data_IF_717015742188
#
_entry.id   IF_717015742188
#
_cell.length_a   1.000
_cell.length_b   1.000
_cell.length_c   1.000
_cell.angle_alpha   90.00
_cell.angle_beta   90.00
_cell.angle_gamma   90.00
#
_symmetry.space_group_name_H-M   'P 1'
#
loop_
_entity.id
_entity.type
_entity.pdbx_description
1 polymer ?
#
# COMPACT_ATOMS: atom_id res chain seq x y z
N UNK A 1 -3.03 1.04 9.43
CA UNK A 1 -2.31 -0.21 8.41
C UNK A 1 -0.92 -1.00 8.91
N UNK A 2 -0.80 -2.26 8.60
CA UNK A 2 0.40 -2.86 8.96
C UNK A 2 0.74 -3.60 7.53
N UNK A 3 1.78 -3.78 7.66
CA UNK A 3 2.66 -4.18 6.33
C UNK A 3 3.60 -5.58 7.12
N UNK A 4 3.97 -6.43 6.03
CA UNK A 4 5.06 -7.13 6.50
C UNK A 4 6.95 -6.76 7.41
N UNK A 5 6.65 -5.42 5.98
CA UNK A 5 8.15 -5.33 6.69
C UNK A 5 7.84 -4.00 8.27
N UNK A 6 7.03 -4.36 8.15
CA UNK A 6 7.03 -3.10 10.34
C UNK A 6 7.16 -4.58 11.02
N UNK A 7 7.32 -5.94 10.52
CA UNK A 7 7.37 -6.98 11.62
C UNK A 7 8.95 -6.59 12.59
N UNK A 8 9.72 -6.20 11.90
CA UNK A 8 11.28 -6.32 12.27
C UNK A 8 11.41 -5.35 13.03
N UNK A 9 11.12 -4.01 13.00
CA UNK A 9 10.66 -2.99 13.82
C UNK A 9 10.22 -2.73 14.91
N UNK A 10 9.47 -3.80 14.72
CA UNK A 10 7.83 -4.18 16.07
C UNK A 10 8.77 -5.56 16.88
N UNK A 11 9.19 -5.78 16.62
CA UNK A 11 10.01 -7.04 17.38
C UNK A 11 11.00 -6.45 18.09
N UNK A 12 11.82 -5.79 17.38
CA UNK A 12 12.79 -4.76 17.98
C UNK A 12 12.53 -4.09 19.10
N UNK A 13 11.52 -3.34 18.77
CA UNK A 13 10.91 -2.57 19.73
C UNK A 13 10.35 -3.49 20.92
N UNK A 14 9.86 -4.76 20.88
CA UNK A 14 9.54 -5.63 21.94
C UNK A 14 10.29 -6.11 22.92
N UNK A 15 11.57 -6.58 21.72
CA UNK A 15 12.58 -7.09 22.76
C UNK A 15 13.90 -6.15 23.43
N UNK A 16 13.12 -4.77 23.34
CA UNK A 16 13.66 -3.34 23.58
C UNK A 16 15.53 -3.19 23.12
N UNK A 17 15.77 -4.14 21.22
CA UNK A 17 16.84 -4.43 20.93
C UNK A 17 16.56 -2.65 20.00
N UNK A 18 17.81 -2.13 19.61
CA UNK A 18 17.99 -0.95 18.86
C UNK A 18 18.19 -1.24 17.39
N UNK A 19 17.55 -0.81 16.63
CA UNK A 19 18.13 -1.38 15.47
C UNK A 19 19.01 0.19 14.95
N UNK A 20 19.79 -0.11 13.93
CA UNK A 20 20.81 0.53 13.27
C UNK A 20 19.58 1.35 12.12
N UNK A 21 20.11 2.60 11.79
CA UNK A 21 18.77 3.26 10.91
C UNK A 21 18.37 2.90 9.70
N UNK A 22 19.38 2.12 9.07
CA UNK A 22 19.64 1.38 7.85
C UNK A 22 18.90 -0.19 7.28
N UNK A 23 18.37 -0.70 9.05
CA UNK A 23 18.01 -1.57 9.18
C UNK A 23 16.26 -2.12 8.82
N UNK A 24 15.94 -1.32 8.26
CA UNK A 24 14.32 -1.31 8.43
C UNK A 24 13.77 -0.18 7.56
N UNK A 25 14.35 0.72 6.69
CA UNK A 25 13.88 1.54 5.67
C UNK A 25 12.27 2.37 5.70
N UNK A 26 11.77 0.99 5.21
CA UNK A 26 10.61 0.92 5.03
C UNK A 26 9.39 0.44 6.28
N UNK A 27 9.97 0.00 6.93
CA UNK A 27 8.75 -0.36 8.46
C UNK A 27 8.71 0.70 9.35
N UNK A 28 7.80 0.43 9.77
CA UNK A 28 6.76 1.16 11.15
C UNK A 28 6.82 0.21 12.44
N UNK A 29 7.29 0.65 13.32
CA UNK A 29 7.08 -0.21 14.68
C UNK A 29 5.44 0.36 14.92
N UNK A 30 4.85 -0.91 15.43
CA UNK A 30 3.60 -0.78 15.89
C UNK A 30 3.04 -1.66 17.24
N UNK A 31 3.86 -2.28 17.84
CA UNK A 31 4.03 -2.63 19.28
C UNK A 31 3.58 -1.71 19.70
N UNK A 32 2.90 -0.52 20.25
CA UNK A 32 1.44 0.26 20.83
C UNK A 32 0.65 -0.22 20.39
N UNK A 33 0.66 -0.63 19.41
CA UNK A 33 -1.27 -1.14 18.49
C UNK A 33 -0.99 -2.59 19.52
N UNK A 34 -0.23 -3.58 19.58
CA UNK A 34 -0.09 -4.86 20.53
C UNK A 34 -0.17 -4.79 21.65
N UNK A 35 0.18 -3.97 22.49
CA UNK A 35 -0.07 -3.78 24.12
C UNK A 35 -1.81 -2.69 24.12
N UNK A 36 -2.59 -2.45 23.24
CA UNK A 36 -3.55 -1.64 23.17
C UNK A 36 -3.22 -0.51 24.31
N UNK A 37 -2.27 0.37 24.03
CA UNK A 37 -1.77 1.82 24.37
C UNK A 37 -3.19 2.37 23.14
N UNK A 38 -3.60 3.80 23.93
CA UNK A 38 -4.73 4.69 23.40
C UNK A 38 -4.28 4.95 21.76
N UNK A 39 -6.12 5.16 21.29
CA UNK A 39 -5.42 5.65 19.86
C UNK A 39 -4.64 6.38 19.44
N UNK A 40 -4.87 7.57 20.07
CA UNK A 40 -4.15 9.20 20.05
C UNK A 40 -2.16 8.95 20.53
N UNK A 41 -1.91 7.40 20.66
CA UNK A 41 -0.35 7.11 21.22
C UNK A 41 -0.09 6.30 20.22
N UNK A 42 -0.81 5.75 19.26
CA UNK A 42 -0.11 4.70 18.04
C UNK A 42 0.58 5.68 17.41
N UNK A 43 1.54 5.26 16.43
CA UNK A 43 1.92 5.33 15.18
C UNK A 43 1.62 4.69 14.65
N UNK A 44 0.11 5.28 13.35
CA UNK A 44 0.60 3.91 12.58
C UNK A 44 0.69 4.60 11.56
N UNK A 45 0.91 3.63 10.07
CA UNK A 45 1.74 4.40 8.94
C UNK A 45 0.27 4.65 8.06
N UNK A 46 0.00 5.48 7.53
CA UNK A 46 -0.72 6.17 6.66
C UNK A 46 -0.76 5.44 4.93
N UNK A 47 0.43 5.03 4.65
CA UNK A 47 0.61 4.54 3.55
C UNK A 47 1.36 3.15 3.28
N UNK A 48 0.75 2.71 1.92
CA UNK A 48 1.96 1.40 1.39
C UNK A 48 1.93 1.35 -0.09
N UNK A 49 3.16 1.20 -0.41
CA UNK A 49 3.46 1.02 -1.54
C UNK A 49 4.14 -0.28 -1.41
N UNK A 50 3.49 -1.85 -2.34
CA UNK A 50 3.79 -2.79 -2.61
C UNK A 50 4.28 -3.12 -4.12
N UNK A 51 5.13 -3.95 -4.36
CA UNK A 51 5.53 -4.62 -5.41
C UNK A 51 4.59 -5.98 -5.76
N UNK A 52 3.82 -6.28 -7.05
CA UNK A 52 3.29 -7.36 -6.78
C UNK A 52 4.63 -8.55 -7.58
N UNK A 53 4.53 -9.72 -7.70
CA UNK A 53 5.50 -10.94 -8.27
C UNK A 53 6.33 -10.63 -9.62
N UNK A 54 4.98 -9.53 -10.37
CA UNK A 54 5.50 -9.03 -11.62
C UNK A 54 5.55 -7.51 -11.68
N UNK A 55 5.67 -6.89 -10.90
CA UNK A 55 6.17 -5.68 -10.78
C UNK A 55 5.34 -4.51 -10.90
N UNK A 56 4.12 -4.69 -10.84
CA UNK A 56 2.80 -4.05 -10.72
C UNK A 56 2.99 -3.11 -9.61
N UNK A 57 2.99 -1.89 -9.17
CA UNK A 57 2.66 -1.14 -7.86
C UNK A 57 1.35 -1.20 -7.59
N UNK A 58 1.60 -1.26 -5.95
CA UNK A 58 0.56 -1.22 -5.39
C UNK A 58 0.57 -0.31 -4.27
N UNK A 59 -0.37 0.83 -4.24
CA UNK A 59 -0.19 1.94 -3.22
C UNK A 59 -1.68 1.99 -2.46
N UNK A 60 -1.47 2.15 -1.46
CA UNK A 60 -2.54 2.25 -0.14
C UNK A 60 -2.53 3.62 0.05
N UNK A 61 -3.49 4.56 0.63
CA UNK A 61 -3.85 5.35 1.61
C UNK A 61 -5.22 5.42 1.86
N UNK A 62 -4.66 5.25 3.14
CA UNK A 62 -6.37 4.95 4.07
C UNK A 62 -7.20 4.21 3.25
N UNK A 63 -8.30 4.02 2.90
CA UNK A 63 -9.55 2.98 1.95
C UNK A 63 -9.07 2.91 0.84
N UNK A 64 -8.37 4.01 0.27
CA UNK A 64 -8.03 3.83 -1.22
C UNK A 64 -7.07 2.99 -1.52
N UNK A 65 -7.19 2.23 -2.76
CA UNK A 65 -6.07 1.29 -3.57
C UNK A 65 -5.68 1.51 -4.57
N UNK A 66 -4.94 2.36 -5.29
CA UNK A 66 -4.58 2.16 -6.52
C UNK A 66 -3.30 1.01 -7.12
N UNK A 67 -3.21 0.97 -7.69
CA UNK A 67 -2.60 -0.20 -8.98
C UNK A 67 -2.14 -0.13 -10.34
N UNK A 68 -1.32 -0.01 -10.56
CA UNK A 68 -0.24 0.49 -11.61
C UNK A 68 -0.44 -0.71 -12.65
N UNK A 69 -1.83 -0.80 -13.55
CA UNK A 69 -1.81 -1.43 -14.74
C UNK A 69 -3.08 -2.37 -14.11
N UNK A 70 -3.45 -3.52 -15.07
CA UNK A 70 -4.55 -4.47 -15.36
C UNK A 70 -4.37 -5.84 -15.21
N UNK A 71 -5.23 -6.53 -14.05
CA UNK A 71 -4.95 -8.16 -13.99
C UNK A 71 -3.93 -8.01 -12.56
N UNK A 72 -4.41 -9.64 -12.48
CA UNK A 72 -3.42 -9.78 -10.72
C UNK A 72 -2.61 -9.37 -10.42
N UNK A 73 -1.57 -9.43 -11.34
CA UNK A 73 -0.11 -8.86 -10.67
C UNK A 73 0.61 -10.31 -10.70
N UNK A 74 -0.04 -12.01 -10.88
CA UNK A 74 1.06 -12.63 -10.61
C UNK A 74 0.25 -14.20 -9.89
N UNK A 75 -0.53 -13.85 -8.99
CA UNK A 75 -0.85 -14.92 -8.27
C UNK A 75 -2.21 -15.52 -8.63
N UNK A 76 -3.29 -15.09 -9.85
CA UNK A 76 -3.81 -15.45 -10.25
C UNK A 76 -4.17 -14.71 -11.87
N UNK A 77 -5.49 -15.78 -12.07
CA UNK A 77 -5.77 -15.48 -13.69
C UNK A 77 -6.37 -14.30 -14.09
N UNK A 78 -6.42 -13.49 -15.05
CA UNK A 78 -5.18 -13.00 -15.76
C UNK A 78 -4.22 -12.34 -14.82
N UNK A 79 -2.89 -12.64 -14.73
CA UNK A 79 -1.75 -12.42 -14.59
C UNK A 79 -1.85 -10.59 -14.80
N UNK A 80 -1.75 -10.64 -16.24
CA UNK A 80 -1.92 -9.48 -17.07
C UNK A 80 -2.96 -9.22 -18.04
N UNK A 81 -3.07 -8.08 -17.82
CA UNK A 81 -4.52 -7.60 -18.57
C UNK A 81 -4.19 -6.46 -19.88
N UNK A 82 -3.64 -6.49 -21.02
CA UNK A 82 -3.67 -5.34 -21.73
C UNK A 82 -4.85 -4.39 -22.15
N UNK A 83 -4.10 -2.72 -22.04
CA UNK A 83 -5.51 -2.06 -22.15
C UNK A 83 -5.82 -1.87 -22.85
N UNK A 84 -7.31 -1.51 -23.15
CA UNK A 84 -7.98 -1.02 -24.28
C UNK A 84 -8.00 0.19 -24.88
N UNK A 85 -8.18 0.40 -25.68
CA UNK A 85 -8.39 1.85 -26.38
C UNK A 85 -9.97 2.83 -25.64
N UNK A 86 -9.43 3.41 -25.02
CA UNK A 86 -10.02 4.61 -24.01
C UNK A 86 -10.53 3.61 -22.94
N UNK A 87 -9.73 2.49 -22.69
CA UNK A 87 -9.80 1.42 -21.07
C UNK A 87 -8.85 2.10 -20.38
N UNK A 88 -9.49 1.73 -19.16
CA UNK A 88 -8.40 2.42 -17.72
C UNK A 88 -6.90 1.61 -18.10
N UNK A 89 -6.20 2.76 -17.79
CA UNK A 89 -4.69 2.02 -17.94
C UNK A 89 -4.17 1.06 -16.51
N UNK A 90 -4.84 1.81 -15.29
CA UNK A 90 -4.82 0.93 -14.07
C UNK A 90 -6.06 0.54 -13.03
N UNK A 91 -6.03 0.40 -11.98
CA UNK A 91 -7.19 0.32 -11.33
C UNK A 91 -7.11 1.12 -9.92
N UNK A 92 -7.82 1.25 -9.49
CA UNK A 92 -8.65 1.89 -8.40
C UNK A 92 -10.05 1.75 -7.79
N UNK A 93 -9.58 1.10 -6.36
CA UNK A 93 -10.56 0.75 -5.91
C UNK A 93 -10.88 1.82 -4.33
N UNK A 94 -11.96 1.44 -3.66
CA UNK A 94 -12.31 1.88 -2.66
C UNK A 94 -12.43 0.74 -1.56
N UNK A 95 -11.46 0.33 -0.57
CA UNK A 95 -11.51 -0.46 0.26
C UNK A 95 -13.02 -0.60 1.45
N UNK A 96 -12.61 0.47 2.02
CA UNK A 96 -14.06 0.51 2.99
C UNK A 96 -15.77 0.64 2.20
N UNK A 97 -15.52 0.57 0.97
CA UNK A 97 -16.91 0.42 0.60
C UNK A 97 -17.22 -0.63 -0.75
N UNK A 98 -15.87 -1.36 -1.48
CA UNK A 98 -15.68 -2.12 -2.18
C UNK A 98 -14.69 -2.57 -1.63
N UNK A 99 -14.47 -4.13 -0.15
CA UNK A 99 -13.19 -5.09 -0.04
C UNK A 99 -13.24 -6.36 -0.98
N UNK A 100 -14.00 -6.36 -1.96
CA UNK A 100 -13.74 -7.20 -3.06
C UNK A 100 -12.85 -6.84 -4.39
N UNK A 101 -12.68 -5.71 -4.34
CA UNK A 101 -11.90 -5.04 -5.44
C UNK A 101 -12.92 -5.00 -6.77
N UNK A 102 -14.07 -5.05 -7.22
CA UNK A 102 -14.82 -5.59 -8.21
C UNK A 102 -15.38 -4.04 -8.99
N UNK A 103 -15.48 -3.01 -8.43
CA UNK A 103 -15.73 -1.86 -9.30
C UNK A 103 -14.67 -1.08 -9.60
N UNK A 104 -13.97 -1.00 -10.44
CA UNK A 104 -12.45 -0.15 -10.72
C UNK A 104 -13.37 1.60 -11.07
N UNK A 105 -12.63 2.21 -9.99
CA UNK A 105 -13.03 3.71 -10.28
C UNK A 105 -12.09 4.61 -10.92
N UNK A 106 -10.85 4.04 -11.41
CA UNK A 106 -9.84 4.22 -12.64
C UNK A 106 -10.34 5.67 -13.62
N UNK A 107 -11.54 5.30 -14.37
CA UNK A 107 -12.09 6.36 -14.84
C UNK A 107 -13.08 6.95 -14.46
N UNK A 108 -13.17 6.86 -13.56
CA UNK A 108 -14.89 7.74 -12.82
C UNK A 108 -13.90 8.85 -11.72
N UNK A 109 -12.77 8.03 -10.81
CA UNK A 109 -11.90 8.98 -9.91
C UNK A 109 -11.01 10.07 -10.45
N UNK A 110 -10.95 10.44 -11.80
CA UNK A 110 -9.28 10.74 -12.26
C UNK A 110 -8.15 11.88 -11.66
N UNK A 111 -8.79 12.66 -10.52
CA UNK A 111 -8.21 13.21 -9.66
C UNK A 111 -7.90 12.69 -8.68
N UNK A 112 -8.82 11.72 -8.03
CA UNK A 112 -8.31 10.90 -7.25
C UNK A 112 -6.91 9.97 -7.41
N UNK A 113 -7.12 9.52 -8.76
CA UNK A 113 -6.05 9.03 -9.06
C UNK A 113 -4.98 9.81 -9.43
N UNK A 114 -4.68 10.96 -10.15
CA UNK A 114 -3.62 11.87 -10.19
C UNK A 114 -2.85 12.03 -8.92
N UNK A 115 -3.81 12.22 -7.52
CA UNK A 115 -3.32 12.63 -6.08
C UNK A 115 -2.59 11.17 -5.59
N UNK A 116 -3.16 10.02 -5.96
CA UNK A 116 -2.52 8.66 -5.55
C UNK A 116 -1.16 8.17 -6.24
N UNK A 117 -1.11 8.79 -7.21
CA UNK A 117 0.10 8.72 -8.61
C UNK A 117 1.16 9.38 -8.18
N UNK A 118 0.51 10.59 -7.33
CA UNK A 118 1.80 11.53 -6.67
C UNK A 118 1.99 11.01 -5.69
N UNK A 119 1.44 10.61 -4.54
CA UNK A 119 1.64 10.20 -3.14
C UNK A 119 2.93 9.11 -3.48
N UNK A 120 2.33 7.96 -4.65
CA UNK A 120 3.36 6.93 -4.32
C UNK A 120 4.86 7.44 -5.06
N UNK A 121 4.49 8.49 -6.36
CA UNK A 121 6.35 8.98 -7.02
C UNK A 121 7.03 9.77 -5.63
N UNK A 122 6.45 9.87 -4.56
CA UNK A 122 6.73 10.95 -3.23
C UNK A 122 7.33 9.76 -2.50
N UNK A 123 6.85 8.71 -2.04
CA UNK A 123 7.30 7.42 -1.42
C UNK A 123 8.05 6.70 -2.04
N UNK A 124 8.35 6.64 -3.14
CA UNK A 124 9.12 5.67 -4.23
C UNK A 124 10.53 6.42 -4.23
N UNK A 125 10.43 8.02 -3.59
CA UNK A 125 11.61 9.06 -4.32
C UNK A 125 12.60 9.08 -2.53
N UNK A 126 11.88 8.61 -1.56
CA UNK A 126 12.27 8.27 -0.41
C UNK A 126 12.94 7.02 0.11
N UNK A 127 14.10 6.78 -0.70
CA UNK A 127 14.98 5.88 0.07
C UNK A 127 14.96 5.22 1.41
#
# INVERSE_FOLDING_TARGET
MISFTDVLPTLASVVEQPLPEAAAPDGRNFHSVLVGEPAETRSLRQTLALASGNGKMTFRDGPWKLIQGLGSGGFSKPANLPARQGGPAGQLYHLGRDPGELVNLYAFEPQKVAEMEAMLAAELANP
#
